data_IF_043645481480
#
_entry.id   IF_043645481480
#
_cell.length_a   1.000
_cell.length_b   1.000
_cell.length_c   1.000
_cell.angle_alpha   90.00
_cell.angle_beta   90.00
_cell.angle_gamma   90.00
#
_symmetry.space_group_name_H-M   'P 1'
#
loop_
_entity.id
_entity.type
_entity.pdbx_description
1 polymer ?
#
# COMPACT_ATOMS: atom_id res chain seq x y z
N UNK A 1 -15.08 3.94 1.70
CA UNK A 1 -14.34 5.57 1.96
C UNK A 1 -13.38 5.88 0.60
N UNK A 2 -13.80 7.10 0.32
CA UNK A 2 -12.94 7.71 -1.21
C UNK A 2 -11.64 8.30 -0.33
N UNK A 3 -10.86 7.83 -0.68
CA UNK A 3 -9.49 8.70 -0.75
C UNK A 3 -9.32 9.71 -1.60
N UNK A 4 -8.87 10.56 -1.22
CA UNK A 4 -8.35 11.76 -2.12
C UNK A 4 -8.13 11.99 -3.78
N UNK A 5 -8.32 12.55 -4.71
CA UNK A 5 -7.78 12.03 -5.78
C UNK A 5 -6.59 13.36 -5.83
N UNK A 6 -5.45 12.44 -5.70
CA UNK A 6 -4.12 12.77 -6.48
C UNK A 6 -3.89 13.36 -7.63
N UNK A 7 -3.93 14.53 -7.94
CA UNK A 7 -3.33 15.54 -9.48
C UNK A 7 -2.26 15.82 -9.89
N UNK A 8 -1.35 14.84 -9.91
CA UNK A 8 0.32 15.57 -10.79
C UNK A 8 0.31 16.71 -11.62
N UNK A 9 0.53 17.37 -11.21
CA UNK A 9 0.69 18.97 -12.19
C UNK A 9 2.42 18.97 -12.85
N UNK A 10 2.41 18.83 -13.72
CA UNK A 10 3.67 19.24 -14.55
C UNK A 10 3.18 20.67 -14.44
N UNK A 11 3.86 22.30 -14.21
CA UNK A 11 3.69 23.14 -14.41
C UNK A 11 4.86 23.34 -15.25
N UNK A 12 5.47 24.14 -16.35
CA UNK A 12 6.10 25.15 -16.83
C UNK A 12 5.65 26.60 -16.45
N UNK A 13 6.32 27.90 -16.07
CA UNK A 13 6.24 29.10 -15.48
C UNK A 13 5.72 29.59 -16.61
N UNK A 14 6.16 29.36 -18.04
CA UNK A 14 5.98 30.53 -18.65
C UNK A 14 5.01 30.84 -19.58
N UNK A 15 4.19 29.73 -20.10
CA UNK A 15 3.06 29.84 -21.04
C UNK A 15 1.94 28.80 -20.51
N UNK A 16 0.37 28.97 -20.14
CA UNK A 16 -0.55 28.12 -19.75
C UNK A 16 -0.38 26.35 -20.07
N UNK A 17 0.31 26.12 -20.56
CA UNK A 17 1.19 24.46 -20.54
C UNK A 17 1.53 23.70 -19.84
N UNK A 18 0.25 23.37 -18.88
CA UNK A 18 0.00 22.51 -18.24
C UNK A 18 -0.41 21.08 -18.51
N UNK A 19 -0.12 20.11 -17.96
CA UNK A 19 -0.39 19.18 -18.03
C UNK A 19 -1.15 18.30 -17.13
N UNK A 20 -2.17 17.70 -16.62
CA UNK A 20 -2.52 16.73 -15.25
C UNK A 20 -3.08 15.31 -15.83
N UNK A 21 -2.66 14.65 -14.67
CA UNK A 21 -3.53 13.16 -14.96
C UNK A 21 -3.75 13.34 -13.27
N UNK A 22 -5.22 12.61 -13.30
CA UNK A 22 -5.85 12.48 -12.24
C UNK A 22 -5.75 11.21 -11.80
N UNK A 23 -5.68 11.07 -10.61
CA UNK A 23 -5.97 9.42 -10.27
C UNK A 23 -6.73 8.97 -9.03
N UNK A 24 -7.50 7.93 -8.96
CA UNK A 24 -8.50 7.78 -8.18
C UNK A 24 -8.30 6.04 -7.74
N UNK A 25 -9.10 6.00 -6.54
CA UNK A 25 -9.02 4.74 -5.94
C UNK A 25 -10.13 5.06 -4.91
N UNK A 26 -11.15 3.67 -5.35
CA UNK A 26 -12.33 3.31 -4.87
C UNK A 26 -12.72 2.15 -3.73
N UNK A 27 -12.81 1.79 -3.40
CA UNK A 27 -12.74 0.52 -2.31
C UNK A 27 -14.29 0.46 -1.62
N UNK A 28 -14.90 -0.94 -2.36
CA UNK A 28 -16.25 -1.24 -1.77
C UNK A 28 -16.56 -2.40 -1.36
N UNK A 29 -17.74 -2.92 -1.44
CA UNK A 29 -18.03 -4.55 -1.18
C UNK A 29 -17.76 -5.53 -2.74
N UNK A 30 -17.87 -4.46 -3.74
CA UNK A 30 -17.75 -5.18 -4.69
C UNK A 30 -16.14 -5.02 -5.00
N UNK A 31 -15.05 -4.84 -4.21
CA UNK A 31 -13.90 -5.02 -4.65
C UNK A 31 -12.96 -3.45 -4.80
N UNK A 32 -11.75 -3.45 -5.15
CA UNK A 32 -10.95 -2.57 -5.31
C UNK A 32 -10.93 -1.59 -6.78
N UNK A 33 -11.29 -0.60 -7.36
CA UNK A 33 -10.85 -0.06 -8.61
C UNK A 33 -10.00 1.09 -8.70
N UNK A 34 -8.84 1.01 -9.22
CA UNK A 34 -8.07 2.58 -9.45
C UNK A 34 -7.74 2.21 -10.95
N UNK A 35 -8.13 4.02 -10.60
CA UNK A 35 -8.18 4.47 -12.48
C UNK A 35 -7.17 5.65 -12.22
N UNK A 36 -5.97 5.74 -13.56
CA UNK A 36 -5.47 6.89 -13.75
C UNK A 36 -6.25 7.27 -14.82
N UNK A 37 -6.65 8.78 -15.05
CA UNK A 37 -7.12 8.88 -16.09
C UNK A 37 -6.29 9.48 -17.46
N UNK A 38 -7.17 9.57 -18.31
CA UNK A 38 -6.23 10.32 -19.33
C UNK A 38 -5.53 11.65 -19.27
N UNK A 39 -4.28 11.93 -19.56
CA UNK A 39 -4.07 12.68 -19.51
C UNK A 39 -4.71 13.91 -20.06
N UNK A 40 -4.59 15.80 -19.53
CA UNK A 40 -5.48 16.66 -19.79
C UNK A 40 -4.35 17.75 -20.17
N UNK A 41 -4.86 18.67 -20.79
CA UNK A 41 -3.88 19.80 -20.70
C UNK A 41 -3.46 19.92 -22.42
N UNK A 42 -1.96 20.59 -22.19
CA UNK A 42 -1.33 20.54 -23.47
C UNK A 42 -0.58 19.08 -23.47
N UNK A 43 -1.03 18.29 -23.93
CA UNK A 43 -0.22 17.05 -23.53
C UNK A 43 1.05 16.81 -24.55
N UNK A 44 1.06 17.71 -25.75
CA UNK A 44 2.31 17.63 -26.69
C UNK A 44 3.81 17.67 -25.67
N UNK A 45 3.52 18.47 -24.65
CA UNK A 45 4.68 18.65 -23.74
C UNK A 45 4.83 17.43 -22.97
N UNK A 46 4.31 16.52 -23.34
CA UNK A 46 4.62 15.12 -22.44
C UNK A 46 5.04 14.03 -23.31
N UNK A 47 5.64 13.02 -23.39
CA UNK A 47 5.92 11.87 -23.63
C UNK A 47 4.48 11.30 -24.15
N UNK A 48 3.90 10.67 -25.56
CA UNK A 48 2.79 10.62 -26.37
C UNK A 48 2.87 8.99 -25.73
N UNK A 49 3.88 8.19 -25.23
CA UNK A 49 3.49 6.81 -24.29
C UNK A 49 4.00 7.33 -23.15
N UNK A 50 3.28 6.65 -22.19
CA UNK A 50 4.28 6.31 -20.69
C UNK A 50 4.24 5.17 -20.68
N UNK A 51 5.14 4.42 -19.66
CA UNK A 51 5.24 3.34 -18.45
C UNK A 51 4.68 3.71 -16.80
N UNK A 52 3.55 2.82 -16.93
CA UNK A 52 3.36 2.53 -15.33
C UNK A 52 3.82 1.66 -14.92
N UNK A 53 4.24 2.54 -12.96
CA UNK A 53 4.51 0.87 -12.07
C UNK A 53 3.67 1.66 -11.22
N UNK A 54 2.37 0.81 -11.19
CA UNK A 54 1.87 0.95 -9.89
C UNK A 54 1.70 -0.22 -8.73
N UNK A 55 2.17 0.45 -7.19
CA UNK A 55 2.14 -0.33 -5.97
C UNK A 55 0.86 -0.42 -5.23
N UNK A 56 -0.01 -1.85 -5.31
CA UNK A 56 -0.90 -2.12 -4.69
C UNK A 56 -0.57 -2.56 -2.83
N UNK A 57 -0.49 -1.46 -2.08
CA UNK A 57 0.39 -1.45 -0.99
C UNK A 57 -0.59 -2.79 -0.19
N UNK A 58 -0.48 -4.04 0.58
CA UNK A 58 -0.79 -4.72 1.50
C UNK A 58 -2.34 -5.50 0.56
N UNK A 59 -2.29 -5.17 -1.17
CA UNK A 59 -3.07 -6.24 -1.79
C UNK A 59 -2.26 -7.53 -2.57
N UNK A 60 -2.16 -8.75 -2.36
CA UNK A 60 -1.19 -9.99 -2.48
C UNK A 60 -1.89 -10.10 -3.77
N UNK A 61 -2.69 -10.60 -3.99
CA UNK A 61 -3.80 -11.00 -5.08
C UNK A 61 -3.51 -10.19 -6.48
N UNK A 62 -3.20 -10.72 -7.51
CA UNK A 62 -3.00 -10.12 -9.09
C UNK A 62 -4.34 -9.26 -9.18
N UNK A 63 -4.85 -8.52 -9.91
CA UNK A 63 -5.84 -7.28 -10.53
C UNK A 63 -6.59 -9.18 -11.52
N UNK A 64 -7.87 -8.47 -10.67
CA UNK A 64 -9.00 -9.38 -11.32
C UNK A 64 -9.14 -8.96 -12.73
N UNK A 65 -8.96 -7.94 -13.26
CA UNK A 65 -8.85 -6.92 -14.79
C UNK A 65 -8.20 -5.63 -14.61
N UNK A 66 -7.11 -5.40 -15.72
CA UNK A 66 -6.47 -4.48 -16.43
C UNK A 66 -6.99 -3.50 -17.36
N UNK A 67 -7.55 -2.90 -17.86
CA UNK A 67 -7.65 -2.16 -19.18
C UNK A 67 -6.91 -0.72 -19.35
N UNK A 68 -7.13 -0.83 -20.60
CA UNK A 68 -6.80 0.21 -21.38
C UNK A 68 -7.43 1.17 -22.16
N UNK A 69 -8.48 2.23 -21.78
CA UNK A 69 -9.69 2.66 -22.66
C UNK A 69 -10.70 1.57 -23.05
N UNK A 70 -10.99 0.94 -21.70
CA UNK A 70 -12.09 0.18 -21.41
C UNK A 70 -11.66 -1.69 -22.28
N UNK A 71 -10.75 -1.63 -22.82
CA UNK A 71 -9.92 -2.60 -23.22
C UNK A 71 -9.16 -3.46 -22.53
N UNK A 72 -9.43 -5.06 -22.58
CA UNK A 72 -8.34 -5.86 -21.71
C UNK A 72 -7.18 -5.41 -21.86
N UNK A 73 -6.01 -4.85 -20.86
CA UNK A 73 -4.47 -4.92 -21.42
C UNK A 73 -4.13 -6.42 -20.97
N UNK A 74 -3.75 -6.95 -22.25
CA UNK A 74 -2.70 -8.45 -22.32
C UNK A 74 -1.32 -8.28 -21.60
N UNK A 75 -0.71 -7.42 -21.99
CA UNK A 75 0.35 -7.15 -21.60
C UNK A 75 0.95 -6.67 -20.72
N UNK A 76 0.35 -6.56 -19.40
CA UNK A 76 -0.13 -5.90 -18.51
C UNK A 76 0.94 -7.31 -17.46
N UNK A 77 2.29 -7.19 -16.95
CA UNK A 77 3.26 -7.83 -16.33
C UNK A 77 2.74 -7.30 -14.33
N UNK A 78 2.76 -8.77 -13.85
CA UNK A 78 2.16 -8.67 -12.35
C UNK A 78 3.70 -8.94 -11.64
N UNK A 79 4.32 -8.46 -10.72
CA UNK A 79 5.57 -8.58 -9.37
C UNK A 79 4.85 -8.66 -8.09
N UNK A 80 5.17 -9.12 -7.17
CA UNK A 80 5.23 -9.46 -6.12
C UNK A 80 5.77 -8.50 -5.38
N UNK A 81 5.09 -7.03 -4.19
CA UNK A 81 5.99 -6.40 -3.52
C UNK A 81 6.23 -6.72 -2.47
N UNK A 82 7.50 -7.43 -1.65
CA UNK A 82 7.68 -8.01 -0.46
C UNK A 82 8.01 -7.54 0.49
N UNK A 83 8.55 -5.65 0.17
CA UNK A 83 8.61 -4.92 0.92
C UNK A 83 7.55 -4.47 1.29
N UNK A 84 6.46 -4.18 0.35
CA UNK A 84 5.15 -3.73 0.94
C UNK A 84 4.35 -4.60 1.27
N UNK A 85 4.32 -6.07 1.32
CA UNK A 85 3.43 -7.20 0.96
C UNK A 85 2.14 -6.96 0.16
N UNK A 86 2.59 -6.36 -1.10
CA UNK A 86 1.66 -6.74 -1.79
C UNK A 86 1.88 -6.35 -3.44
N UNK A 87 1.22 -6.05 -4.76
CA UNK A 87 1.02 -6.55 -5.68
C UNK A 87 1.42 -4.89 -6.35
N UNK A 88 2.68 -5.32 -7.53
CA UNK A 88 3.31 -4.08 -8.72
C UNK A 88 2.41 -4.29 -10.07
N UNK A 89 1.90 -3.36 -10.56
CA UNK A 89 1.15 -3.70 -11.85
C UNK A 89 2.05 -3.08 -12.75
N UNK A 90 2.25 -3.34 -13.88
CA UNK A 90 3.42 -2.83 -14.96
C UNK A 90 2.48 -2.87 -16.03
N UNK A 91 2.80 -1.50 -16.58
CA UNK A 91 1.84 -1.06 -17.71
C UNK A 91 2.98 -0.70 -18.76
N UNK A 92 3.27 -0.82 -20.05
CA UNK A 92 4.57 -0.42 -20.83
C UNK A 92 3.87 0.48 -22.47
N UNK A 93 4.07 0.98 -22.71
CA UNK A 93 3.92 1.72 -24.12
C UNK A 93 2.19 2.20 -23.84
N UNK A 94 1.66 2.81 -22.74
CA UNK A 94 0.31 3.09 -22.52
C UNK A 94 0.47 4.61 -23.62
N UNK A 95 -0.97 4.79 -24.33
CA UNK A 95 -0.83 6.29 -24.35
C UNK A 95 -0.93 7.04 -23.25
N UNK A 96 -0.76 8.20 -23.76
CA UNK A 96 -0.95 9.89 -22.54
C UNK A 96 -2.06 10.22 -22.46
N UNK A 97 -2.82 9.88 -23.56
CA UNK A 97 -4.09 10.35 -23.34
C UNK A 97 -5.57 8.92 -23.29
N UNK A 98 -4.78 7.68 -22.98
CA UNK A 98 -5.43 6.31 -22.17
C UNK A 98 -5.79 6.58 -20.83
N UNK A 99 -7.39 6.21 -20.58
CA UNK A 99 -7.16 5.82 -19.22
C UNK A 99 -6.63 4.67 -18.85
N UNK A 100 -6.41 4.60 -17.80
CA UNK A 100 -5.68 2.87 -17.37
C UNK A 100 -6.89 2.65 -15.97
N UNK A 101 -7.37 1.22 -16.08
CA UNK A 101 -8.54 0.75 -15.10
C UNK A 101 -7.65 -0.47 -14.49
N UNK A 102 -7.62 -0.34 -12.88
CA UNK A 102 -7.33 -1.42 -12.65
C UNK A 102 -8.22 -2.00 -11.43
N UNK A 103 -8.91 -3.48 -11.29
CA UNK A 103 -9.74 -4.29 -10.65
C UNK A 103 -9.03 -4.99 -10.20
N UNK A 104 -9.69 -5.02 -8.61
CA UNK A 104 -9.03 -6.20 -7.66
C UNK A 104 -10.50 -7.05 -7.70
N UNK A 105 -10.74 -8.23 -7.51
CA UNK A 105 -12.10 -8.59 -6.36
C UNK A 105 -12.24 -8.19 -5.04
N UNK A 106 -13.30 -8.44 -4.48
CA UNK A 106 -13.99 -8.08 -3.13
C UNK A 106 -12.96 -8.83 -2.60
N UNK A 107 -13.05 -9.73 -2.92
CA UNK A 107 -12.27 -11.11 -1.62
C UNK A 107 -10.62 -11.09 -1.92
N UNK A 108 -10.36 -9.93 -2.39
CA UNK A 108 -8.34 -10.00 -3.08
C UNK A 108 -7.97 -10.50 -1.81
N UNK A 109 -6.62 -11.37 -1.42
CA UNK A 109 -5.77 -11.23 -0.20
C UNK A 109 -5.39 -9.93 0.01
N UNK A 110 -5.56 -10.09 1.53
CA UNK A 110 -4.99 -8.71 2.14
C UNK A 110 -3.91 -9.61 3.00
N UNK A 111 -3.17 -8.51 3.10
CA UNK A 111 -2.04 -8.85 4.04
C UNK A 111 -2.03 -8.29 5.21
N UNK A 112 -2.39 -8.79 5.94
CA UNK A 112 -2.43 -9.44 7.26
C UNK A 112 -1.34 -9.99 8.67
N UNK A 113 -0.95 -8.32 8.59
CA UNK A 113 0.34 -7.67 9.75
C UNK A 113 0.32 -8.88 10.96
N UNK A 114 1.65 -9.62 10.95
CA UNK A 114 1.93 -10.93 12.10
C UNK A 114 2.55 -9.73 13.11
N UNK A 115 1.58 -9.21 13.97
CA UNK A 115 2.57 -8.46 15.35
C UNK A 115 3.33 -9.33 15.88
N UNK A 116 2.91 -10.54 16.22
CA UNK A 116 3.80 -11.35 17.21
C UNK A 116 5.17 -11.97 16.66
N UNK A 117 5.37 -12.36 15.37
CA UNK A 117 6.26 -12.45 14.54
C UNK A 117 7.21 -11.22 14.70
N UNK A 118 7.22 -10.04 14.30
CA UNK A 118 7.60 -8.73 14.12
C UNK A 118 8.01 -8.32 15.72
N UNK A 119 7.05 -8.34 16.43
CA UNK A 119 7.73 -8.61 18.51
C UNK A 119 8.74 -9.43 18.83
N UNK A 120 8.46 -10.84 18.00
CA UNK A 120 9.58 -12.07 18.48
C UNK A 120 10.52 -11.82 18.35
N UNK A 121 11.34 -11.14 16.81
CA UNK A 121 13.08 -10.79 16.43
C UNK A 121 13.10 -9.86 17.46
N UNK A 122 12.32 -8.71 18.29
CA UNK A 122 12.79 -7.77 18.57
C UNK A 122 13.11 -8.36 20.30
N UNK A 123 12.38 -8.92 20.90
CA UNK A 123 12.12 -10.17 21.95
C UNK A 123 13.98 -10.77 22.19
N UNK A 124 13.86 -11.47 20.83
CA UNK A 124 15.13 -11.77 20.73
C UNK A 124 16.44 -11.22 21.54
N UNK A 125 16.50 -10.32 20.39
CA UNK A 125 17.63 -9.69 21.27
C UNK A 125 17.56 -8.54 22.48
N UNK A 126 16.08 -8.52 23.01
CA UNK A 126 15.99 -7.60 23.88
C UNK A 126 17.12 -8.19 25.51
N UNK A 127 17.79 -7.41 26.22
CA UNK A 127 18.27 -7.89 27.38
C UNK A 127 17.50 -7.64 28.66
N UNK A 128 16.40 -8.87 28.72
CA UNK A 128 15.31 -9.12 29.59
C UNK A 128 15.08 -10.60 29.61
N UNK A 129 14.77 -10.78 31.01
CA UNK A 129 14.53 -12.55 30.95
C UNK A 129 13.82 -13.05 30.53
N UNK A 130 14.03 -14.43 30.13
CA UNK A 130 13.54 -15.21 29.15
C UNK A 130 11.66 -15.16 29.57
N UNK A 131 11.64 -15.43 30.68
CA UNK A 131 10.37 -15.02 31.35
C UNK A 131 9.47 -14.09 31.17
N UNK A 132 9.99 -13.01 31.11
CA UNK A 132 9.57 -11.27 30.69
C UNK A 132 9.41 -11.90 28.96
N UNK A 133 9.97 -12.36 28.15
CA UNK A 133 9.97 -12.41 26.31
C UNK A 133 8.97 -13.38 26.34
N UNK A 134 8.65 -14.50 27.09
CA UNK A 134 7.73 -15.33 26.75
C UNK A 134 6.14 -14.42 27.15
N UNK A 135 6.35 -14.09 28.16
CA UNK A 135 4.87 -13.49 28.78
C UNK A 135 4.68 -12.17 27.89
N UNK A 136 5.28 -11.64 27.19
CA UNK A 136 5.61 -10.08 26.18
C UNK A 136 4.96 -11.04 25.05
N UNK A 137 5.24 -11.76 24.46
CA UNK A 137 4.60 -12.67 23.09
C UNK A 137 3.53 -13.25 23.13
N UNK A 138 3.63 -13.72 24.29
CA UNK A 138 2.10 -14.47 25.13
C UNK A 138 1.40 -13.52 24.54
N UNK A 139 1.08 -12.21 25.13
CA UNK A 139 0.29 -11.42 25.46
C UNK A 139 -0.02 -9.97 24.26
N UNK A 140 0.67 -10.15 23.00
CA UNK A 140 0.75 -9.56 21.87
C UNK A 140 -0.02 -10.44 20.99
N UNK A 141 0.77 -12.11 20.82
CA UNK A 141 0.16 -13.39 19.91
C UNK A 141 -1.49 -13.49 20.14
N UNK A 142 -2.14 -13.09 21.52
CA UNK A 142 -3.20 -13.50 21.90
C UNK A 142 -4.24 -11.91 21.61
N UNK A 143 -3.65 -10.75 22.30
CA UNK A 143 -4.37 -9.14 21.99
C UNK A 143 -4.15 -8.32 20.31
N UNK A 144 -3.11 -9.23 19.72
CA UNK A 144 -2.35 -8.21 18.96
C UNK A 144 -2.40 -6.38 19.47
N UNK A 145 -3.19 -5.66 18.36
CA UNK A 145 -3.26 -3.97 18.71
C UNK A 145 -3.44 -3.65 20.19
N UNK A 146 -4.08 -4.73 21.11
CA UNK A 146 -4.83 -4.24 22.06
C UNK A 146 -4.04 -4.37 23.36
N UNK A 147 -3.04 -5.26 22.96
CA UNK A 147 -2.11 -5.65 24.02
C UNK A 147 -1.06 -4.34 24.67
N UNK A 148 -1.14 -3.25 24.01
CA UNK A 148 -0.77 -1.71 24.90
C UNK A 148 -1.11 -1.72 25.97
N UNK A 149 -2.01 -1.45 26.47
CA UNK A 149 -2.42 -1.81 27.88
C UNK A 149 -1.65 -2.88 28.84
N UNK A 150 -1.89 -3.74 28.65
CA UNK A 150 -1.05 -4.97 29.37
C UNK A 150 0.61 -4.23 29.45
N UNK A 151 1.02 -4.32 28.26
CA UNK A 151 2.39 -4.09 27.99
C UNK A 151 2.83 -3.06 29.04
N UNK A 152 2.38 -2.05 29.14
CA UNK A 152 2.28 -0.90 29.97
C UNK A 152 2.51 -0.93 30.93
N UNK A 153 1.74 -2.47 31.94
CA UNK A 153 1.53 -2.67 33.08
C UNK A 153 2.89 -3.37 33.57
N UNK A 154 3.71 -4.33 32.41
CA UNK A 154 4.24 -5.18 32.88
C UNK A 154 5.71 -5.09 33.33
N UNK A 155 5.58 -2.93 33.64
CA UNK A 155 7.21 -2.43 34.06
C UNK A 155 8.32 -3.25 33.18
N UNK A 156 8.19 -2.98 31.77
CA UNK A 156 8.99 -3.19 30.98
C UNK A 156 10.05 -2.13 30.68
N UNK A 157 11.68 -2.17 30.29
CA UNK A 157 12.44 -1.07 30.22
C UNK A 157 11.75 -0.07 29.11
N UNK A 158 11.75 1.21 29.61
CA UNK A 158 11.25 2.11 28.53
C UNK A 158 11.39 2.09 27.30
N UNK A 159 12.42 1.98 26.82
CA UNK A 159 12.97 1.64 25.38
C UNK A 159 12.18 0.54 24.60
N UNK A 160 12.08 -0.27 25.36
CA UNK A 160 11.89 -1.12 24.84
C UNK A 160 9.86 -1.02 24.42
N UNK A 161 9.30 -0.89 25.82
CA UNK A 161 7.87 -0.59 25.48
C UNK A 161 7.93 -0.02 24.13
N UNK A 162 8.47 1.49 24.08
CA UNK A 162 8.45 2.57 23.64
C UNK A 162 8.43 2.02 21.89
N UNK A 163 9.31 0.92 21.47
CA UNK A 163 9.42 0.13 20.39
C UNK A 163 8.36 -0.90 19.64
N UNK A 164 7.61 -1.63 21.12
CA UNK A 164 6.79 -2.55 21.15
C UNK A 164 5.38 -1.70 20.63
N UNK A 165 5.38 -0.01 21.28
CA UNK A 165 4.39 -0.20 21.14
C UNK A 165 4.16 0.82 20.08
N UNK A 166 5.24 1.54 19.34
CA UNK A 166 5.52 1.72 17.81
C UNK A 166 5.10 0.54 16.44
N UNK A 167 5.63 -0.52 17.12
CA UNK A 167 4.93 -1.82 16.34
C UNK A 167 3.57 -1.94 15.87
N UNK A 168 2.85 -2.29 17.45
CA UNK A 168 1.67 -2.16 17.70
C UNK A 168 0.40 -0.96 17.28
N UNK A 169 0.75 0.43 17.15
CA UNK A 169 0.35 1.25 16.49
C UNK A 169 0.82 1.93 15.73
N UNK A 170 1.59 1.19 14.56
CA UNK A 170 2.18 1.85 13.19
C UNK A 170 1.31 1.46 12.29
N UNK A 171 -0.24 1.59 12.42
CA UNK A 171 -0.90 0.54 11.42
C UNK A 171 -2.76 0.83 11.16
N UNK A 172 -2.97 2.12 12.17
CA UNK A 172 -4.09 2.63 12.60
C UNK A 172 -4.02 3.54 11.83
#
# INVERSE_FOLDING_TARGET
STLFPYTTVFRSDLDENWVSTRMTKTADENGTVFIVEAAQGNTAVIPQKRSWKIRFCNIQDKPQEVTVNGQVYKDAEFAEDKKLHGTIVILKDVPADAQVKVTFAADAAVYQRDYAEEIYEILEKAQITYAQKTEVYKVVKELGTEAVPVLVSMNLNPSLLGVLMEILTMGI
#
